data_IF_162122495722
#
_entry.id   IF_162122495722
#
_cell.length_a   1.000
_cell.length_b   1.000
_cell.length_c   1.000
_cell.angle_alpha   90.00
_cell.angle_beta   90.00
_cell.angle_gamma   90.00
#
_symmetry.space_group_name_H-M   'P 1'
#
loop_
_entity.id
_entity.type
_entity.pdbx_description
1 polymer ?
#
# COMPACT_ATOMS: atom_id res chain seq x y z
N UNK A 1 6.89 -1.47 -25.37
CA UNK A 1 7.59 -0.24 -25.01
C UNK A 1 6.89 0.55 -23.97
N UNK A 2 7.90 0.30 -22.66
CA UNK A 2 7.80 0.71 -21.29
C UNK A 2 8.19 2.33 -21.55
N UNK A 3 7.33 2.80 -20.77
CA UNK A 3 7.25 4.83 -20.95
C UNK A 3 8.42 4.77 -20.21
N UNK A 4 8.75 6.09 -20.75
CA UNK A 4 9.74 6.39 -19.75
C UNK A 4 9.53 6.99 -18.24
N UNK A 5 8.52 7.12 -18.39
CA UNK A 5 7.68 7.84 -16.38
C UNK A 5 7.87 6.20 -15.83
N UNK A 6 7.13 5.30 -16.63
CA UNK A 6 7.18 3.81 -15.56
C UNK A 6 8.70 3.37 -15.60
N UNK A 7 9.26 3.45 -16.10
CA UNK A 7 10.79 2.79 -15.75
C UNK A 7 11.69 3.86 -14.49
N UNK A 8 11.16 5.45 -14.80
CA UNK A 8 11.47 6.12 -13.77
C UNK A 8 10.83 5.76 -12.80
N UNK A 9 9.86 5.55 -12.48
CA UNK A 9 8.49 5.07 -11.46
C UNK A 9 9.80 3.82 -10.55
N UNK A 10 9.93 2.91 -11.80
CA UNK A 10 10.24 1.96 -11.01
C UNK A 10 11.83 2.05 -10.75
N UNK A 11 12.85 2.68 -11.27
CA UNK A 11 14.01 2.70 -10.45
C UNK A 11 14.12 3.87 -9.22
N UNK A 12 13.05 4.54 -9.31
CA UNK A 12 12.62 5.06 -7.80
C UNK A 12 11.95 3.97 -6.98
N UNK A 13 10.77 3.26 -7.17
CA UNK A 13 10.57 2.33 -6.09
C UNK A 13 11.81 1.50 -5.37
N UNK A 14 12.82 1.00 -6.21
CA UNK A 14 13.74 -0.01 -6.03
C UNK A 14 14.58 0.53 -4.93
N UNK A 15 15.26 2.12 -5.50
CA UNK A 15 16.05 2.68 -4.53
C UNK A 15 14.92 3.02 -3.19
N UNK A 16 14.19 3.22 -3.19
CA UNK A 16 13.02 3.29 -1.85
C UNK A 16 12.50 1.95 -1.20
N UNK A 17 12.67 1.06 -1.83
CA UNK A 17 12.50 -0.67 -0.91
C UNK A 17 13.39 -0.74 -0.24
N UNK A 18 13.07 -1.11 1.21
CA UNK A 18 13.54 -1.50 2.41
C UNK A 18 13.36 -3.19 2.26
N UNK A 19 14.23 -4.05 2.11
CA UNK A 19 14.17 -5.77 1.92
C UNK A 19 14.04 -5.97 3.26
N UNK A 20 14.32 -5.67 4.22
CA UNK A 20 14.45 -6.04 5.81
C UNK A 20 13.05 -6.04 6.38
N UNK A 21 12.32 -4.30 6.19
CA UNK A 21 11.52 -4.14 6.47
C UNK A 21 9.88 -4.17 5.53
N UNK A 22 10.52 -4.66 4.39
CA UNK A 22 9.27 -5.15 3.25
C UNK A 22 8.34 -3.77 3.16
N UNK A 23 8.99 -2.47 3.17
CA UNK A 23 8.37 -1.65 3.33
C UNK A 23 9.40 0.11 2.45
N UNK A 24 8.50 0.90 1.94
CA UNK A 24 9.91 1.97 1.52
C UNK A 24 10.59 2.76 2.56
N UNK A 25 11.43 3.15 2.80
CA UNK A 25 12.21 3.97 3.49
C UNK A 25 11.77 5.60 3.66
N UNK A 26 10.55 5.73 3.51
CA UNK A 26 9.97 7.08 3.68
C UNK A 26 9.42 7.55 4.88
N UNK A 27 9.80 8.51 5.32
CA UNK A 27 9.06 9.13 7.18
C UNK A 27 7.81 9.34 6.67
N UNK A 28 7.20 9.21 8.00
CA UNK A 28 5.81 9.79 7.96
C UNK A 28 4.61 9.47 7.44
N UNK A 29 3.07 10.08 7.28
CA UNK A 29 2.30 10.22 6.71
C UNK A 29 2.06 9.38 5.46
N UNK A 30 2.93 9.07 4.48
CA UNK A 30 2.96 8.26 3.53
C UNK A 30 3.68 7.05 3.43
N UNK A 31 4.41 6.55 4.00
CA UNK A 31 4.84 5.43 4.55
C UNK A 31 4.35 4.16 3.78
N UNK A 32 2.75 3.54 4.30
CA UNK A 32 1.65 3.10 4.04
C UNK A 32 1.27 3.20 3.17
N UNK A 33 1.12 4.44 2.16
CA UNK A 33 0.62 4.62 1.32
C UNK A 33 1.31 4.40 -0.32
N UNK A 34 2.33 4.72 -0.14
CA UNK A 34 3.73 4.46 -0.89
C UNK A 34 4.08 3.35 -0.92
N UNK A 35 4.05 2.04 0.17
CA UNK A 35 4.41 1.17 0.56
C UNK A 35 3.51 0.01 -0.40
N UNK A 36 1.81 0.39 -0.43
CA UNK A 36 1.15 -0.28 -1.12
C UNK A 36 1.11 0.09 -2.52
N UNK A 37 1.12 1.58 -3.32
CA UNK A 37 1.67 1.61 -4.39
C UNK A 37 2.73 0.76 -4.87
N UNK A 38 4.01 0.52 -4.48
CA UNK A 38 4.93 -0.25 -4.83
C UNK A 38 4.47 -1.13 -5.37
N UNK A 39 3.70 -1.85 -4.03
CA UNK A 39 3.47 -3.41 -4.45
C UNK A 39 2.88 -3.61 -5.41
N UNK A 40 1.66 -3.00 -5.47
CA UNK A 40 1.32 -2.88 -7.21
C UNK A 40 2.26 -2.85 -8.06
N UNK A 41 2.90 -2.36 -8.57
CA UNK A 41 4.06 -2.19 -9.23
C UNK A 41 4.84 -3.62 -8.97
N UNK A 42 5.09 -3.99 -7.81
CA UNK A 42 5.71 -5.56 -7.77
C UNK A 42 4.83 -6.65 -8.94
N UNK A 43 3.42 -6.49 -8.15
CA UNK A 43 3.07 -6.62 -8.90
C UNK A 43 2.44 -7.12 -10.65
N UNK A 44 2.81 -5.79 -11.42
CA UNK A 44 2.69 -5.65 -12.63
C UNK A 44 4.18 -6.02 -13.48
N UNK A 45 4.89 -6.36 -12.33
CA UNK A 45 6.10 -6.70 -12.49
C UNK A 45 6.46 -8.83 -12.48
N UNK A 46 5.98 -9.20 -11.87
CA UNK A 46 5.61 -10.37 -11.35
C UNK A 46 6.40 -10.59 -10.29
N UNK A 47 6.95 -9.25 -9.52
CA UNK A 47 7.61 -9.91 -7.86
C UNK A 47 6.26 -10.43 -6.79
N UNK A 48 5.73 -10.91 -7.17
CA UNK A 48 4.50 -11.56 -6.69
C UNK A 48 4.52 -11.88 -4.98
N UNK A 49 6.31 -12.02 -4.10
CA UNK A 49 6.91 -12.52 -3.12
C UNK A 49 6.97 -11.03 -2.55
N UNK A 50 7.31 -10.54 -3.26
CA UNK A 50 8.05 -8.63 -2.74
C UNK A 50 6.22 -8.11 -2.35
N UNK A 51 5.95 -8.14 -3.37
CA UNK A 51 4.46 -7.62 -3.18
C UNK A 51 3.65 -8.13 -2.34
N UNK A 52 3.95 -9.21 -2.40
CA UNK A 52 2.84 -10.41 -0.71
C UNK A 52 3.48 -9.49 0.41
N UNK A 53 4.75 -9.80 1.03
CA UNK A 53 5.08 -8.89 2.17
C UNK A 53 5.01 -7.72 1.98
N UNK A 54 5.29 -6.67 1.40
CA UNK A 54 4.49 -5.51 1.43
C UNK A 54 3.39 -5.11 1.61
N UNK A 55 2.26 -5.60 1.02
CA UNK A 55 0.87 -5.71 1.58
C UNK A 55 0.84 -6.42 2.83
N UNK A 56 1.44 -7.49 3.46
CA UNK A 56 1.50 -7.47 4.74
C UNK A 56 1.65 -6.47 6.10
N UNK A 57 2.88 -5.72 5.46
CA UNK A 57 3.57 -4.36 6.19
C UNK A 57 2.27 -3.81 6.00
N UNK A 58 1.29 -3.18 4.85
CA UNK A 58 0.42 -1.78 5.15
C UNK A 58 -0.33 -2.78 5.80
N UNK A 59 -0.72 -3.74 5.69
CA UNK A 59 -2.28 -4.39 6.71
C UNK A 59 -1.86 -4.15 8.19
N UNK A 60 -0.59 -4.51 8.49
CA UNK A 60 -0.53 -4.52 9.96
C UNK A 60 -0.28 -3.16 10.43
N UNK A 61 0.21 -2.41 9.57
CA UNK A 61 0.20 -0.57 10.11
C UNK A 61 -1.04 0.39 9.94
N UNK A 62 -1.62 -0.27 9.08
CA UNK A 62 -3.07 0.05 8.63
C UNK A 62 -4.19 -0.10 9.57
N UNK A 63 -3.87 -1.34 10.20
CA UNK A 63 -4.95 -2.04 11.24
C UNK A 63 -4.16 -2.40 12.42
N UNK A 64 -3.42 -1.85 13.20
CA UNK A 64 -2.74 -2.30 14.51
C UNK A 64 -3.69 -2.68 15.53
N UNK A 65 -3.16 -3.86 15.59
CA UNK A 65 -4.37 -5.25 16.63
C UNK A 65 -4.84 -4.90 17.78
N UNK A 66 -4.45 -3.75 18.28
CA UNK A 66 -4.87 -2.55 19.36
C UNK A 66 -6.21 -2.01 18.99
N UNK A 67 -6.27 -1.76 17.67
CA UNK A 67 -7.89 -1.28 16.94
C UNK A 67 -9.12 -2.63 16.86
N UNK A 68 -9.97 -2.44 17.59
CA UNK A 68 -11.50 -2.83 16.95
C UNK A 68 -11.32 -2.88 15.43
N UNK A 69 -11.53 -4.29 14.70
CA UNK A 69 -12.08 -4.59 13.95
C UNK A 69 -13.27 -3.50 13.41
N UNK A 70 -14.45 -3.55 14.27
CA UNK A 70 -15.60 -2.55 13.49
C UNK A 70 -15.48 -0.69 13.24
N UNK A 71 -13.78 -0.48 14.05
CA UNK A 71 -13.97 1.10 14.01
C UNK A 71 -13.00 1.68 12.64
N UNK A 72 -12.80 0.39 12.27
CA UNK A 72 -12.22 0.44 10.28
C UNK A 72 -13.39 0.51 9.16
N UNK A 73 -14.06 -0.28 9.92
CA UNK A 73 -15.33 0.04 8.24
C UNK A 73 -16.19 0.61 9.37
N UNK A 74 -15.85 2.08 9.41
CA UNK A 74 -17.33 3.30 9.37
C UNK A 74 -17.80 2.62 7.60
N UNK A 75 -18.68 1.53 7.48
CA UNK A 75 -18.95 1.60 6.54
C UNK A 75 -20.32 2.51 6.40
N UNK A 76 -19.72 3.69 5.51
CA UNK A 76 -20.80 4.47 5.13
C UNK A 76 -21.80 3.82 4.40
N UNK A 77 -23.11 2.70 4.84
CA UNK A 77 -23.70 2.37 3.90
C UNK A 77 -24.55 3.30 2.89
N UNK A 78 -23.93 3.10 1.69
CA UNK A 78 -24.42 3.53 0.33
C UNK A 78 -25.95 3.50 0.38
N UNK A 79 -27.17 3.85 1.13
CA UNK A 79 -28.30 3.01 0.93
C UNK A 79 -29.48 4.33 1.93
N UNK A 80 -28.84 4.70 2.83
CA UNK A 80 -29.85 5.59 3.36
C UNK A 80 -29.98 7.11 3.74
N UNK A 81 -30.17 7.61 1.73
CA UNK A 81 -30.61 9.00 1.44
C UNK A 81 -32.15 8.78 1.10
N UNK A 82 -33.01 8.90 2.36
CA UNK A 82 -34.03 9.62 2.19
C UNK A 82 -34.11 10.97 2.58
N UNK A 83 -34.02 11.45 1.65
CA UNK A 83 -34.95 12.82 1.63
C UNK A 83 -36.37 13.12 2.60
N UNK A 84 -35.57 13.95 3.65
CA UNK A 84 -36.95 14.42 4.25
C UNK A 84 -36.25 15.81 4.93
#
# INVERSE_FOLDING_TARGET
MTQPLERALQEMHEQLFDDDRAMVRLYGLYLVRETALGAFLDLENGNVARAQRALREVLKHQYPNDVDPASGATMTRIGDSSWQ
#
